data_IF_737344921767
#
_entry.id   IF_737344921767
#
_cell.length_a   1.000
_cell.length_b   1.000
_cell.length_c   1.000
_cell.angle_alpha   90.00
_cell.angle_beta   90.00
_cell.angle_gamma   90.00
#
_symmetry.space_group_name_H-M   'P 1'
#
loop_
_entity.id
_entity.type
_entity.pdbx_description
1 polymer ?
#
# COMPACT_ATOMS: atom_id res chain seq x y z
N UNK A 1 4.17 -11.86 -23.91
CA UNK A 1 4.50 -13.32 -22.82
C UNK A 1 5.59 -14.08 -23.30
N UNK A 2 7.13 -14.35 -22.79
CA UNK A 2 8.17 -15.05 -23.32
C UNK A 2 7.72 -16.16 -22.50
N UNK A 3 7.67 -17.36 -23.65
CA UNK A 3 7.69 -18.61 -22.88
C UNK A 3 8.82 -19.22 -23.45
N UNK A 4 9.70 -19.89 -22.79
CA UNK A 4 11.22 -20.33 -22.89
C UNK A 4 10.91 -21.43 -22.68
N UNK A 5 10.70 -22.11 -24.69
CA UNK A 5 10.75 -23.52 -24.61
C UNK A 5 12.27 -24.43 -24.73
N UNK A 6 12.20 -25.74 -24.17
CA UNK A 6 12.88 -26.47 -24.87
C UNK A 6 12.65 -27.99 -25.37
N UNK A 7 13.53 -27.61 -26.74
CA UNK A 7 13.09 -28.85 -27.19
C UNK A 7 13.99 -29.80 -27.30
N UNK A 8 13.66 -30.82 -26.64
CA UNK A 8 14.03 -32.24 -26.37
C UNK A 8 13.46 -33.59 -27.55
N UNK A 9 14.36 -34.69 -27.80
CA UNK A 9 14.08 -35.63 -28.73
C UNK A 9 13.82 -36.67 -28.05
N UNK A 10 12.39 -37.61 -28.13
CA UNK A 10 12.41 -38.43 -27.07
C UNK A 10 13.16 -39.68 -27.96
N UNK A 11 12.67 -40.98 -27.25
CA UNK A 11 13.35 -41.99 -27.70
C UNK A 11 13.57 -43.24 -29.12
N UNK A 12 12.12 -42.42 -29.93
CA UNK A 12 11.75 -42.71 -31.33
C UNK A 12 12.79 -40.91 -32.60
N UNK A 13 13.06 -40.30 -31.35
CA UNK A 13 13.96 -39.20 -32.54
C UNK A 13 12.69 -37.68 -32.44
N UNK A 14 11.62 -38.31 -32.02
CA UNK A 14 10.65 -37.00 -32.45
C UNK A 14 10.50 -35.85 -31.53
N UNK A 15 10.84 -34.78 -31.99
CA UNK A 15 10.81 -33.71 -30.82
C UNK A 15 9.92 -33.37 -30.02
N UNK A 16 9.96 -33.28 -29.45
CA UNK A 16 9.26 -32.65 -27.95
C UNK A 16 9.63 -31.39 -27.15
N UNK A 17 8.27 -30.59 -27.01
CA UNK A 17 8.57 -29.03 -26.82
C UNK A 17 8.16 -29.43 -25.21
N UNK A 18 9.31 -29.37 -24.15
CA UNK A 18 9.03 -28.45 -22.65
C UNK A 18 8.68 -27.26 -22.60
N UNK A 19 7.10 -26.37 -21.96
CA UNK A 19 6.94 -25.70 -21.85
C UNK A 19 7.56 -25.87 -20.67
N UNK A 20 8.46 -24.69 -19.74
CA UNK A 20 8.82 -24.64 -18.83
C UNK A 20 8.02 -23.40 -18.00
N UNK A 21 7.80 -23.17 -16.91
CA UNK A 21 7.29 -22.15 -16.19
C UNK A 21 7.78 -21.17 -16.43
N UNK A 22 6.88 -20.54 -17.08
CA UNK A 22 7.62 -18.67 -16.26
C UNK A 22 7.78 -18.53 -15.19
N UNK A 23 9.23 -18.40 -14.72
CA UNK A 23 9.60 -17.91 -13.31
C UNK A 23 9.49 -16.39 -13.23
N UNK A 24 8.34 -15.94 -12.43
CA UNK A 24 7.79 -14.52 -12.39
C UNK A 24 9.09 -14.25 -11.83
N UNK A 25 9.58 -13.14 -12.54
CA UNK A 25 10.68 -12.13 -11.79
C UNK A 25 9.94 -11.46 -10.78
N UNK A 26 9.89 -11.72 -9.16
CA UNK A 26 9.82 -10.69 -8.40
C UNK A 26 11.08 -10.08 -8.37
N UNK A 27 11.13 -8.59 -8.78
CA UNK A 27 11.72 -7.72 -8.67
C UNK A 27 12.63 -7.45 -7.58
N UNK A 28 13.85 -8.50 -6.55
CA UNK A 28 13.84 -7.53 -5.74
C UNK A 28 14.63 -6.69 -5.44
N UNK A 29 14.47 -5.54 -6.37
CA UNK A 29 15.55 -4.34 -5.43
C UNK A 29 14.04 -3.82 -4.46
N UNK A 30 14.81 -3.53 -3.30
CA UNK A 30 13.96 -3.03 -2.20
C UNK A 30 13.47 -1.53 -2.91
N UNK A 31 11.97 -1.07 -2.97
CA UNK A 31 11.86 -0.23 -3.26
C UNK A 31 12.56 0.78 -1.63
N UNK A 32 12.92 1.99 -2.64
CA UNK A 32 13.26 3.53 -1.35
C UNK A 32 11.87 3.47 -0.91
N UNK A 33 12.60 3.10 0.99
CA UNK A 33 11.53 3.27 1.55
C UNK A 33 11.00 4.53 1.82
N UNK A 34 9.89 4.92 1.46
CA UNK A 34 9.58 6.36 2.20
C UNK A 34 8.44 6.52 3.81
N UNK A 35 9.09 6.92 4.31
CA UNK A 35 8.58 7.13 5.74
C UNK A 35 8.16 8.64 6.27
N UNK A 36 7.45 8.94 6.83
CA UNK A 36 7.45 10.28 7.80
C UNK A 36 6.47 10.24 8.61
N UNK A 37 5.58 11.47 9.22
CA UNK A 37 4.72 11.82 10.14
C UNK A 37 4.32 13.02 9.93
N UNK A 38 2.40 13.05 10.01
CA UNK A 38 1.80 13.89 9.87
C UNK A 38 1.04 14.46 11.00
N UNK A 39 1.64 15.77 11.34
CA UNK A 39 0.21 16.20 12.33
C UNK A 39 -0.44 17.04 11.72
N UNK A 40 -2.21 16.70 12.56
CA UNK A 40 -3.44 17.07 11.84
C UNK A 40 -3.71 18.18 12.40
N UNK A 41 -4.53 19.36 11.22
CA UNK A 41 -4.85 20.50 11.79
C UNK A 41 -6.20 20.68 11.44
N UNK A 42 -7.09 19.33 11.82
CA UNK A 42 -8.74 18.49 11.43
C UNK A 42 -8.96 18.90 9.82
N UNK A 43 -8.13 18.99 9.13
CA UNK A 43 -8.53 18.77 7.42
C UNK A 43 -8.03 17.55 6.95
N UNK A 44 -8.77 17.06 6.16
CA UNK A 44 -7.66 15.63 5.71
C UNK A 44 -6.27 16.25 4.87
N UNK A 45 -5.42 15.60 5.15
CA UNK A 45 -3.92 15.59 4.48
C UNK A 45 -3.87 14.41 3.48
N UNK A 46 -3.80 14.97 2.41
CA UNK A 46 -2.72 14.06 1.47
C UNK A 46 -1.53 13.50 1.94
N UNK A 47 -0.93 12.14 1.87
CA UNK A 47 0.20 11.53 2.12
C UNK A 47 0.87 12.64 0.45
N UNK A 48 2.62 12.68 0.66
CA UNK A 48 3.46 13.03 -0.03
C UNK A 48 3.72 12.03 -1.24
N UNK A 49 3.38 12.71 -2.90
CA UNK A 49 3.41 11.92 -3.79
C UNK A 49 4.68 10.61 -4.31
N UNK A 50 4.83 9.50 -3.95
CA UNK A 50 5.62 8.39 -4.02
C UNK A 50 4.75 7.45 -4.58
N UNK A 51 5.43 7.17 -5.38
CA UNK A 51 5.38 5.37 -6.27
C UNK A 51 5.73 4.14 -5.48
N UNK A 52 4.32 3.74 -5.19
CA UNK A 52 4.63 2.44 -3.98
C UNK A 52 4.72 1.10 -4.71
N UNK A 53 5.38 0.39 -4.59
CA UNK A 53 5.48 -1.28 -5.15
C UNK A 53 5.05 -2.08 -4.51
N UNK A 54 5.16 -2.06 -2.72
CA UNK A 54 5.29 -2.91 -2.12
C UNK A 54 4.03 -2.39 -1.04
N UNK A 55 3.26 -1.41 -1.05
CA UNK A 55 2.39 -0.64 -0.19
C UNK A 55 2.82 0.53 0.44
N UNK A 56 1.66 0.19 1.55
CA UNK A 56 1.81 1.54 2.52
C UNK A 56 1.06 1.38 3.99
N UNK A 57 1.49 1.44 5.13
CA UNK A 57 1.02 1.43 6.21
C UNK A 57 1.19 2.58 6.88
N UNK A 58 0.12 2.59 7.58
CA UNK A 58 -0.38 4.16 8.49
C UNK A 58 -1.07 3.81 9.75
N UNK A 59 -0.15 4.43 10.78
CA UNK A 59 -0.39 3.75 12.10
C UNK A 59 -0.48 5.31 12.85
N UNK A 60 -1.72 5.36 13.57
CA UNK A 60 -2.14 6.55 14.62
C UNK A 60 -1.13 6.18 15.66
N UNK A 61 -0.66 7.55 16.29
CA UNK A 61 0.11 7.70 17.58
C UNK A 61 -0.73 7.29 18.57
N UNK A 62 0.08 6.91 19.74
CA UNK A 62 -0.51 6.19 20.92
C UNK A 62 -1.47 7.18 21.67
N UNK A 63 -1.32 8.47 21.71
CA UNK A 63 -1.85 9.38 22.49
C UNK A 63 -2.19 10.23 21.68
N UNK A 64 -2.87 10.28 20.51
CA UNK A 64 -3.96 10.55 19.70
C UNK A 64 -5.19 11.15 20.75
N UNK A 65 -5.64 12.53 20.54
CA UNK A 65 -6.95 12.45 21.16
C UNK A 65 -8.15 11.58 20.96
N UNK A 66 -8.30 11.59 20.14
CA UNK A 66 -9.74 10.53 19.29
C UNK A 66 -9.33 9.95 18.17
N UNK A 67 -10.16 9.26 17.57
CA UNK A 67 -9.62 8.20 16.41
C UNK A 67 -9.71 8.87 14.88
N UNK A 68 -8.35 8.51 14.32
CA UNK A 68 -8.39 8.73 12.81
C UNK A 68 -8.94 8.25 11.96
N UNK A 69 -9.07 8.64 10.70
CA UNK A 69 -10.05 8.12 9.82
C UNK A 69 -8.43 7.83 8.28
N UNK A 70 -8.63 6.95 7.80
CA UNK A 70 -7.44 6.85 6.14
C UNK A 70 -8.20 6.14 5.24
N UNK A 71 -8.44 7.37 3.92
CA UNK A 71 -9.31 6.93 3.16
C UNK A 71 -8.92 7.60 1.93
N UNK A 72 -9.60 8.13 0.59
CA UNK A 72 -9.14 8.70 -0.71
C UNK A 72 -9.14 10.24 -0.11
N UNK A 73 -9.27 11.40 -1.38
CA UNK A 73 -9.29 12.34 -1.16
C UNK A 73 -10.95 13.07 -0.60
N UNK A 74 -12.27 12.06 -0.12
CA UNK A 74 -13.45 12.64 0.24
C UNK A 74 -13.45 12.20 1.79
N UNK A 75 -12.47 11.52 2.30
CA UNK A 75 -12.12 11.03 3.48
C UNK A 75 -13.17 11.91 5.07
N UNK A 76 -14.08 11.75 5.45
CA UNK A 76 -14.34 12.03 6.73
C UNK A 76 -14.09 11.52 8.34
N UNK A 77 -14.39 11.97 9.01
CA UNK A 77 -14.13 12.23 10.27
C UNK A 77 -15.63 11.50 10.95
N UNK A 78 -16.50 11.13 9.99
CA UNK A 78 -18.39 10.49 10.29
C UNK A 78 -18.19 9.14 10.38
N UNK A 79 -18.05 8.62 11.68
CA UNK A 79 -18.00 7.42 12.39
C UNK A 79 -19.70 6.78 12.70
N UNK A 80 -20.55 6.75 11.89
CA UNK A 80 -21.45 6.44 12.12
C UNK A 80 -22.48 5.20 10.91
N UNK A 81 -21.56 4.73 9.95
CA UNK A 81 -21.90 3.55 9.08
C UNK A 81 -21.54 4.95 7.36
N UNK A 82 -21.92 6.30 7.36
CA UNK A 82 -21.90 7.02 6.28
C UNK A 82 -20.90 7.63 5.78
N UNK A 83 -19.50 7.13 6.80
CA UNK A 83 -18.40 7.75 6.11
C UNK A 83 -17.76 6.86 5.11
N UNK A 84 -16.46 7.79 4.98
CA UNK A 84 -15.75 7.08 3.76
C UNK A 84 -14.46 6.72 3.86
N UNK A 85 -13.94 6.72 5.34
CA UNK A 85 -12.61 6.26 6.01
C UNK A 85 -12.87 4.92 6.55
N UNK A 86 -11.44 4.36 6.83
CA UNK A 86 -11.35 3.35 7.74
C UNK A 86 -10.82 3.80 8.83
N UNK A 87 -11.57 3.26 10.05
CA UNK A 87 -11.79 4.35 11.42
C UNK A 87 -9.79 3.89 12.20
N UNK A 88 -8.96 4.22 12.63
CA UNK A 88 -8.15 4.24 13.32
C UNK A 88 -8.12 4.88 14.87
N UNK A 89 -8.35 3.97 15.78
CA UNK A 89 -7.97 4.16 16.83
C UNK A 89 -6.94 4.34 17.70
N UNK A 90 -5.94 5.29 18.70
CA UNK A 90 -4.98 5.68 19.20
C UNK A 90 -4.06 4.14 19.34
N UNK A 91 -3.15 3.98 18.21
CA UNK A 91 -1.96 2.55 18.44
C UNK A 91 -2.28 1.68 17.19
N UNK A 92 -3.78 2.28 16.51
CA UNK A 92 -3.81 1.03 15.59
C UNK A 92 -3.16 1.34 14.25
N UNK A 93 -3.06 0.75 13.03
CA UNK A 93 -2.38 0.64 12.36
C UNK A 93 -3.56 0.26 11.08
N UNK A 94 -3.30 0.78 9.53
CA UNK A 94 -4.13 0.77 8.65
C UNK A 94 -2.82 0.33 7.61
N UNK A 95 -3.20 -0.80 6.52
CA UNK A 95 -2.36 -1.19 5.88
C UNK A 95 -3.04 -1.64 4.07
N UNK A 96 -2.77 -0.86 3.19
CA UNK A 96 -2.96 -1.10 1.99
C UNK A 96 -2.24 -1.16 0.82
N UNK A 97 -2.34 -1.45 -0.78
CA UNK A 97 -1.77 -1.15 -1.40
C UNK A 97 -2.14 -0.09 -2.77
N UNK A 98 -2.15 0.98 -2.02
CA UNK A 98 -2.22 1.92 -3.05
C UNK A 98 -1.03 2.18 -4.20
N UNK A 99 -1.01 2.38 -5.46
CA UNK A 99 -0.23 2.67 -6.54
C UNK A 99 0.75 3.75 -5.86
N UNK A 100 0.27 4.96 -5.71
CA UNK A 100 1.08 5.81 -5.48
C UNK A 100 0.54 6.34 -3.97
N UNK A 101 1.52 7.09 -3.14
CA UNK A 101 1.23 7.24 -1.92
C UNK A 101 0.38 8.30 -1.46
N UNK A 102 -0.26 9.42 -2.44
CA UNK A 102 -0.74 10.49 -2.45
C UNK A 102 -2.37 10.27 -2.73
N UNK A 103 -2.74 8.92 -3.30
CA UNK A 103 -4.14 8.25 -3.53
C UNK A 103 -4.87 8.69 -1.94
N UNK A 104 -3.64 8.02 -0.75
CA UNK A 104 -4.41 7.95 0.14
C UNK A 104 -4.53 9.44 1.46
N UNK A 105 -5.28 9.71 2.12
CA UNK A 105 -5.70 10.49 2.46
C UNK A 105 -5.90 10.77 4.49
N UNK A 106 -5.32 11.33 5.21
CA UNK A 106 -5.40 10.71 7.05
C UNK A 106 -6.43 12.41 7.41
N UNK A 107 -7.39 12.04 7.87
CA UNK A 107 -8.24 12.71 8.91
C UNK A 107 -8.10 12.52 10.35
N UNK A 108 -7.59 13.56 11.31
CA UNK A 108 -8.40 13.14 12.63
C UNK A 108 -8.65 14.81 13.28
N UNK A 109 -8.70 14.58 14.47
CA UNK A 109 -8.65 15.75 15.28
C UNK A 109 -7.51 16.77 15.30
N UNK A 110 -7.31 17.87 14.91
CA UNK A 110 -6.27 19.15 15.32
C UNK A 110 -5.33 18.44 16.88
N UNK A 111 -4.10 18.29 15.85
CA UNK A 111 -3.00 17.87 17.29
C UNK A 111 -2.42 16.39 17.13
N UNK A 112 -3.99 16.02 16.71
CA UNK A 112 -3.30 14.06 16.22
C UNK A 112 -2.28 14.24 15.27
N UNK A 113 -1.26 13.06 15.49
CA UNK A 113 -0.68 12.47 14.88
C UNK A 113 -0.30 11.26 14.49
N UNK A 114 0.33 10.86 13.04
CA UNK A 114 -0.14 10.04 11.59
C UNK A 114 1.18 9.44 11.76
N UNK A 115 2.13 7.81 11.54
CA UNK A 115 2.97 7.75 10.96
C UNK A 115 2.43 7.17 9.58
N UNK A 116 3.18 7.21 8.74
CA UNK A 116 3.30 6.45 6.96
C UNK A 116 5.04 5.70 7.10
N UNK A 117 4.70 4.65 6.20
CA UNK A 117 5.92 4.16 6.11
C UNK A 117 5.31 2.98 4.46
N UNK A 118 6.10 3.55 3.10
CA UNK A 118 5.49 2.02 2.53
C UNK A 118 6.66 2.03 1.18
N UNK A 119 7.24 1.67 0.24
CA UNK A 119 7.82 1.53 -0.97
C UNK A 119 7.45 0.67 -1.79
#
# INVERSE_FOLDING_TARGET
>A
MAVTEITVKDAAGDPQVIALPTVRQVSSAPGTLTYGQILMTGSPVQLPSRALINGLVIRARETNSGNGFVGGSSVTTTDDGTGNGFRLSPGDAWSGTPSNANQVYVIGAAGDVFYFTGS
#
